data_IF_739768771419
#
_entry.id   IF_739768771419
#
_cell.length_a   1.000
_cell.length_b   1.000
_cell.length_c   1.000
_cell.angle_alpha   90.00
_cell.angle_beta   90.00
_cell.angle_gamma   90.00
#
_symmetry.space_group_name_H-M   'P 1'
#
loop_
_entity.id
_entity.type
_entity.pdbx_description
1 polymer ?
#
# COMPACT_ATOMS: atom_id res chain seq x y z
N UNK A 1 1.61 17.88 -1.62
CA UNK A 1 1.58 17.91 0.15
C UNK A 1 0.32 17.99 0.47
N UNK A 2 -0.49 17.31 1.10
CA UNK A 2 -2.03 17.36 1.80
C UNK A 2 -2.33 18.43 2.52
N UNK A 3 -3.08 19.09 2.26
CA UNK A 3 -3.82 20.11 2.86
C UNK A 3 -4.49 19.69 4.06
N UNK A 4 -5.55 20.94 4.52
CA UNK A 4 -6.54 20.86 5.40
C UNK A 4 -7.48 20.51 4.96
N UNK A 5 -8.02 20.80 3.76
CA UNK A 5 -9.24 20.29 3.36
C UNK A 5 -9.53 18.94 3.11
N UNK A 6 -8.07 18.60 2.29
CA UNK A 6 -7.84 16.96 1.66
C UNK A 6 -7.78 16.32 3.26
N UNK A 7 -7.06 17.12 4.05
CA UNK A 7 -7.13 16.14 5.47
C UNK A 7 -9.11 15.99 6.16
N UNK A 8 -9.85 16.75 5.69
CA UNK A 8 -11.03 16.72 6.01
C UNK A 8 -11.88 15.88 5.21
N UNK A 9 -11.83 15.45 4.08
CA UNK A 9 -12.48 15.12 3.18
C UNK A 9 -12.42 13.44 3.56
N UNK A 10 -11.03 13.44 3.73
CA UNK A 10 -10.48 11.43 4.50
C UNK A 10 -11.07 11.38 5.27
N UNK A 11 -11.34 12.67 6.25
CA UNK A 11 -12.06 12.44 7.60
C UNK A 11 -13.07 11.66 7.62
N UNK A 12 -13.96 12.55 6.64
CA UNK A 12 -15.39 12.57 6.65
C UNK A 12 -15.75 10.89 5.64
N UNK A 13 -15.00 10.46 4.67
CA UNK A 13 -14.99 9.67 4.00
C UNK A 13 -14.83 8.38 4.66
N UNK A 14 -13.85 8.46 5.71
CA UNK A 14 -14.16 7.44 6.83
C UNK A 14 -14.28 7.49 7.89
N UNK A 15 -15.64 8.63 8.42
CA UNK A 15 -16.17 9.01 9.54
C UNK A 15 -15.47 9.00 11.20
N UNK A 16 -14.31 9.62 10.55
CA UNK A 16 -13.15 9.65 11.87
C UNK A 16 -12.72 11.66 12.32
N UNK A 17 -12.05 11.63 12.86
CA UNK A 17 -11.77 13.05 13.12
C UNK A 17 -10.45 13.55 12.33
N UNK A 18 -9.88 14.75 11.69
CA UNK A 18 -9.24 15.01 11.01
C UNK A 18 -7.62 14.45 11.78
N UNK A 19 -7.28 14.92 12.79
CA UNK A 19 -6.08 13.99 14.06
C UNK A 19 -5.95 12.56 13.52
N UNK A 20 -6.85 11.93 13.25
CA UNK A 20 -6.71 10.28 13.27
C UNK A 20 -6.49 9.68 11.60
N UNK A 21 -6.80 10.92 10.85
CA UNK A 21 -6.58 10.44 9.46
C UNK A 21 -4.59 11.07 9.26
N UNK A 22 -4.70 12.24 9.70
CA UNK A 22 -3.12 12.86 9.91
C UNK A 22 -2.10 11.82 10.63
N UNK A 23 -2.39 11.37 11.70
CA UNK A 23 -1.53 10.58 12.66
C UNK A 23 -1.23 9.11 11.76
N UNK A 24 -1.94 8.33 10.92
CA UNK A 24 -2.01 7.55 10.50
C UNK A 24 -1.47 7.73 8.87
N UNK A 25 -1.53 8.97 8.19
CA UNK A 25 -1.05 9.66 7.20
C UNK A 25 0.75 9.42 7.41
N UNK A 26 0.95 10.17 8.85
CA UNK A 26 2.37 10.44 9.21
C UNK A 26 3.13 8.98 9.29
N UNK A 27 2.48 7.84 10.23
CA UNK A 27 3.10 7.21 10.31
C UNK A 27 3.38 5.78 9.35
N UNK A 28 1.73 5.44 8.76
CA UNK A 28 2.01 4.45 7.09
C UNK A 28 2.61 5.08 6.17
N UNK A 29 1.97 6.53 5.81
CA UNK A 29 3.13 6.83 4.99
C UNK A 29 4.69 6.81 5.25
N UNK A 30 5.27 6.03 4.51
CA UNK A 30 6.53 5.85 4.83
C UNK A 30 7.10 6.98 4.47
N UNK A 31 7.07 7.99 4.93
CA UNK A 31 7.87 9.23 4.05
C UNK A 31 6.90 9.70 2.80
N UNK A 32 7.96 9.96 2.15
CA UNK A 32 7.41 10.34 0.64
C UNK A 32 6.66 9.21 -0.24
N UNK A 33 5.23 9.14 -0.91
CA UNK A 33 4.58 8.57 -1.67
C UNK A 33 4.95 8.67 -3.17
N UNK A 34 6.32 9.18 -3.34
CA UNK A 34 7.26 9.16 -4.59
C UNK A 34 8.79 9.09 -4.16
N UNK A 35 8.87 8.67 -5.49
CA UNK A 35 10.47 8.23 -5.89
C UNK A 35 11.05 9.94 -6.69
N UNK A 36 12.49 9.78 -6.17
CA UNK A 36 13.25 11.39 -6.67
C UNK A 36 12.49 11.78 -8.06
N UNK A 37 12.28 10.68 -9.00
CA UNK A 37 11.89 11.28 -10.33
C UNK A 37 10.19 11.64 -10.58
N UNK A 38 9.56 11.99 -9.49
CA UNK A 38 8.03 11.78 -9.17
C UNK A 38 7.16 10.64 -9.51
N UNK A 39 7.95 9.50 -9.72
CA UNK A 39 6.85 8.19 -10.02
C UNK A 39 6.13 7.73 -8.91
N UNK A 40 5.18 7.49 -8.39
CA UNK A 40 5.19 6.72 -7.00
C UNK A 40 5.93 5.36 -7.00
N UNK A 41 6.20 5.37 -5.31
CA UNK A 41 7.00 4.77 -4.53
C UNK A 41 6.19 3.24 -4.74
N UNK A 42 6.86 2.40 -5.40
CA UNK A 42 6.43 0.73 -5.70
C UNK A 42 7.52 -0.02 -4.93
N UNK A 43 6.91 -1.37 -4.30
CA UNK A 43 7.43 -2.72 -4.46
C UNK A 43 7.23 -3.89 -5.52
N UNK A 44 7.73 -4.43 -6.33
CA UNK A 44 7.13 -5.51 -7.13
C UNK A 44 7.75 -7.10 -6.49
N UNK A 45 6.13 -7.88 -5.76
CA UNK A 45 6.61 -8.77 -5.22
C UNK A 45 6.29 -9.86 -6.16
N UNK A 46 7.17 -10.71 -6.50
CA UNK A 46 7.20 -11.52 -7.77
C UNK A 46 6.42 -12.97 -7.51
N UNK A 47 6.45 -13.45 -5.90
CA UNK A 47 5.39 -14.34 -5.34
C UNK A 47 4.22 -14.09 -5.51
N UNK A 48 3.69 -12.62 -5.36
CA UNK A 48 2.42 -12.31 -6.05
C UNK A 48 2.22 -12.86 -6.79
N UNK A 49 2.89 -12.36 -8.25
CA UNK A 49 3.09 -12.07 -9.64
C UNK A 49 3.14 -13.42 -10.45
N UNK A 50 3.62 -14.50 -9.55
CA UNK A 50 3.20 -15.80 -9.80
C UNK A 50 1.83 -16.36 -9.19
N UNK A 51 1.25 -15.52 -8.33
CA UNK A 51 -0.15 -16.29 -7.87
C UNK A 51 -1.39 -15.55 -8.56
N UNK A 52 -0.77 -14.11 -9.17
CA UNK A 52 -1.36 -13.62 -10.26
C UNK A 52 -1.74 -14.17 -11.59
N UNK A 53 -0.51 -14.45 -11.98
CA UNK A 53 -0.30 -15.40 -13.39
C UNK A 53 -1.36 -16.75 -13.23
N UNK A 54 -1.38 -17.61 -11.99
CA UNK A 54 -1.82 -18.40 -12.11
C UNK A 54 -3.38 -18.36 -11.87
N UNK A 55 -3.84 -16.90 -11.48
CA UNK A 55 -5.20 -16.72 -11.17
C UNK A 55 -5.71 -16.30 -13.04
N UNK A 56 -4.92 -16.01 -13.97
CA UNK A 56 -5.18 -15.66 -15.45
C UNK A 56 -4.70 -17.22 -15.88
N UNK A 57 -4.53 -17.99 -15.60
CA UNK A 57 -4.64 -19.52 -16.54
C UNK A 57 -3.07 -19.58 -17.00
N UNK A 58 -2.29 -18.58 -16.76
CA UNK A 58 -0.75 -18.97 -16.94
C UNK A 58 0.15 -19.90 -16.04
N UNK A 59 0.37 -20.68 -16.10
CA UNK A 59 1.89 -21.67 -15.87
C UNK A 59 2.81 -20.72 -15.52
N UNK A 60 3.20 -20.11 -14.25
CA UNK A 60 3.99 -19.45 -14.07
C UNK A 60 5.67 -20.52 -14.59
N UNK A 61 5.61 -21.78 -13.84
CA UNK A 61 6.36 -22.99 -13.63
C UNK A 61 6.87 -22.99 -15.17
N UNK A 62 6.51 -22.43 -16.81
CA UNK A 62 6.76 -23.03 -17.65
C UNK A 62 7.94 -21.61 -18.20
N UNK A 63 7.69 -20.62 -17.19
CA UNK A 63 8.45 -19.18 -17.86
C UNK A 63 9.24 -18.71 -16.95
N UNK A 64 9.72 -19.49 -15.53
CA UNK A 64 10.13 -18.98 -14.55
C UNK A 64 11.82 -18.80 -14.95
N UNK A 65 12.46 -19.93 -15.72
CA UNK A 65 13.71 -19.59 -16.56
C UNK A 65 14.19 -18.14 -16.70
N UNK A 66 15.07 -17.66 -16.42
CA UNK A 66 15.38 -16.27 -16.37
C UNK A 66 14.93 -15.21 -16.07
N UNK A 67 13.37 -15.53 -15.34
CA UNK A 67 12.44 -14.76 -14.54
C UNK A 67 12.67 -14.85 -13.04
N UNK A 68 13.27 -15.28 -12.90
CA UNK A 68 13.82 -15.44 -11.13
C UNK A 68 13.62 -14.19 -9.94
N UNK A 69 13.75 -13.04 -11.23
CA UNK A 69 14.15 -12.17 -10.26
C UNK A 69 12.45 -11.62 -9.93
N UNK A 70 11.62 -11.61 -10.28
CA UNK A 70 10.35 -11.25 -10.86
C UNK A 70 9.27 -11.87 -10.25
N UNK A 71 9.76 -13.88 -10.73
CA UNK A 71 8.52 -14.68 -10.25
C UNK A 71 9.86 -15.58 -9.75
N UNK A 72 8.77 -16.57 -8.43
CA UNK A 72 9.01 -17.85 -7.56
C UNK A 72 7.32 -17.95 -7.15
N UNK A 73 7.55 -19.20 -6.59
CA UNK A 73 6.15 -19.36 -5.67
C UNK A 73 6.22 -18.96 -4.42
N UNK A 74 7.50 -18.93 -3.78
CA UNK A 74 7.72 -18.67 -2.45
C UNK A 74 8.39 -17.12 -2.22
N UNK A 75 8.03 -16.52 -0.92
CA UNK A 75 8.91 -15.82 -0.44
C UNK A 75 10.39 -16.63 0.75
N UNK A 76 10.77 -16.56 0.15
CA UNK A 76 12.06 -16.96 1.05
C UNK A 76 13.14 -16.19 1.02
N UNK A 77 13.28 -15.57 2.03
CA UNK A 77 14.17 -14.25 2.68
C UNK A 77 15.53 -14.58 2.30
N UNK A 78 16.10 -15.79 2.60
CA UNK A 78 17.55 -16.00 2.02
C UNK A 78 17.53 -16.07 0.49
N UNK A 79 16.50 -16.17 -0.66
CA UNK A 79 16.57 -16.59 -1.58
C UNK A 79 16.63 -15.60 -2.49
N UNK A 80 15.25 -14.69 -2.22
CA UNK A 80 14.65 -13.57 -2.75
C UNK A 80 15.07 -12.30 -2.07
N UNK A 81 15.43 -11.66 -0.90
CA UNK A 81 16.15 -10.54 -0.50
C UNK A 81 16.40 -9.81 -1.88
N UNK A 82 17.34 -10.08 -2.37
CA UNK A 82 18.34 -9.32 -2.94
C UNK A 82 17.63 -8.55 -3.87
N UNK A 83 16.29 -9.24 -4.68
CA UNK A 83 15.51 -8.66 -5.50
C UNK A 83 14.89 -7.34 -5.14
N UNK A 84 14.57 -6.97 -3.81
CA UNK A 84 13.97 -5.80 -3.39
C UNK A 84 14.86 -4.48 -2.92
N UNK A 85 16.01 -5.09 -3.13
CA UNK A 85 17.04 -3.67 -3.42
C UNK A 85 17.39 -3.38 -4.84
N UNK A 86 16.55 -4.18 -6.09
CA UNK A 86 17.16 -3.58 -7.08
C UNK A 86 16.36 -2.66 -7.52
N UNK A 87 16.03 -1.76 -8.60
CA UNK A 87 15.15 -0.90 -9.53
C UNK A 87 14.01 -1.76 -9.14
N UNK A 88 12.64 -1.59 -8.92
CA UNK A 88 11.42 -1.98 -8.86
C UNK A 88 10.64 -1.51 -10.23
N UNK A 89 10.87 -0.50 -10.72
CA UNK A 89 9.93 -0.46 -12.00
C UNK A 89 10.41 -0.65 -13.31
N UNK A 90 12.09 -1.60 -12.69
CA UNK A 90 12.58 -2.28 -14.02
C UNK A 90 12.00 -3.80 -13.92
N UNK A 91 11.84 -4.36 -12.51
CA UNK A 91 11.28 -5.56 -11.99
C UNK A 91 9.51 -5.57 -12.99
N UNK A 92 8.68 -4.59 -12.67
CA UNK A 92 7.85 -4.05 -12.44
C UNK A 92 7.50 -3.90 -14.09
N UNK A 93 8.05 -3.65 -15.15
CA UNK A 93 7.96 -3.25 -16.68
C UNK A 93 8.46 -4.75 -17.08
N UNK A 94 9.38 -5.37 -16.63
CA UNK A 94 9.76 -6.72 -17.20
C UNK A 94 8.33 -7.99 -16.80
N UNK A 95 7.46 -7.64 -15.88
CA UNK A 95 7.05 -8.53 -15.58
C UNK A 95 5.56 -8.13 -16.29
N UNK A 96 5.24 -6.91 -16.89
CA UNK A 96 4.41 -6.36 -17.81
C UNK A 96 4.63 -6.65 -18.99
N UNK A 97 5.68 -7.31 -19.30
CA UNK A 97 6.23 -7.37 -20.91
C UNK A 97 5.21 -9.12 -20.68
N UNK A 98 4.88 -9.90 -19.76
CA UNK A 98 4.60 -11.39 -19.36
C UNK A 98 2.70 -11.18 -19.74
N UNK A 99 2.25 -10.09 -18.65
CA UNK A 99 0.91 -9.83 -18.31
C UNK A 99 0.70 -8.64 -17.65
N UNK A 100 0.58 -7.87 -18.17
CA UNK A 100 0.46 -6.26 -17.54
C UNK A 100 -0.43 -5.78 -16.78
N UNK A 101 -1.76 -6.71 -16.40
CA UNK A 101 -2.59 -6.82 -15.25
C UNK A 101 -2.33 -7.57 -14.06
N UNK A 102 -1.66 -8.45 -14.27
CA UNK A 102 -1.41 -8.99 -13.14
C UNK A 102 -0.15 -8.64 -12.56
N UNK A 103 0.73 -8.11 -13.59
CA UNK A 103 1.79 -7.34 -12.48
C UNK A 103 1.42 -6.27 -12.34
N UNK A 104 0.51 -4.98 -12.49
CA UNK A 104 0.22 -4.28 -11.67
C UNK A 104 -0.39 -4.50 -10.34
N UNK A 105 -1.28 -5.69 -10.57
CA UNK A 105 -1.72 -6.45 -9.47
C UNK A 105 -0.55 -6.89 -8.53
N UNK A 106 0.62 -6.99 -8.06
CA UNK A 106 1.48 -7.91 -8.18
C UNK A 106 2.81 -6.29 -7.68
N UNK A 107 2.42 -5.48 -7.39
CA UNK A 107 2.99 -3.91 -6.68
C UNK A 107 2.36 -3.65 -5.61
N UNK A 108 3.24 -3.02 -4.71
CA UNK A 108 2.46 -2.33 -3.53
C UNK A 108 2.51 -0.89 -4.22
N UNK A 109 1.77 -0.16 -3.89
CA UNK A 109 1.78 1.31 -4.26
C UNK A 109 2.08 2.26 -3.75
N UNK A 110 2.55 3.98 -3.82
CA UNK A 110 2.11 5.11 -3.13
C UNK A 110 2.93 5.08 -1.56
N UNK A 111 2.57 6.35 -1.08
CA UNK A 111 2.81 6.03 0.19
C UNK A 111 2.28 4.90 0.96
N UNK A 112 1.43 4.37 1.30
CA UNK A 112 0.48 2.93 1.65
C UNK A 112 0.85 2.20 1.21
N UNK A 113 1.36 2.07 0.34
CA UNK A 113 1.78 0.53 0.19
C UNK A 113 0.80 -0.38 -0.17
N UNK A 114 -0.58 0.36 -0.62
CA UNK A 114 -1.70 -0.86 -0.78
C UNK A 114 -0.85 -1.83 -2.57
N UNK A 115 -1.24 -2.95 -2.27
CA UNK A 115 -1.31 -3.72 -3.54
C UNK A 115 -2.03 -3.70 -4.41
N UNK A 116 -1.68 -3.40 -5.90
CA UNK A 116 -2.66 -3.52 -6.89
C UNK A 116 -3.94 -4.46 -7.05
N UNK A 117 -3.88 -5.47 -6.54
CA UNK A 117 -4.84 -6.16 -6.49
C UNK A 117 -6.11 -6.41 -5.30
N UNK A 118 -6.08 -4.76 -4.76
CA UNK A 118 -6.35 -4.54 -4.12
C UNK A 118 -7.76 -3.22 -4.20
N UNK A 119 -6.78 -3.01 -6.14
CA UNK A 119 -7.83 -1.63 -6.80
C UNK A 119 -9.42 -1.86 -6.43
N UNK A 120 -10.23 -2.60 -6.57
CA UNK A 120 -11.73 -2.59 -6.17
C UNK A 120 -11.83 -2.28 -4.95
N UNK A 121 -11.40 -2.45 -3.42
CA UNK A 121 -11.30 -2.44 -2.76
C UNK A 121 -10.71 -0.86 -2.37
N UNK A 122 -10.58 -0.22 -3.23
CA UNK A 122 -9.55 1.31 -3.29
C UNK A 122 -10.40 2.16 -4.02
N UNK A 123 -11.82 1.45 -4.34
CA UNK A 123 -12.49 2.11 -5.06
C UNK A 123 -12.88 2.47 -6.57
N UNK A 124 -11.55 1.34 -7.00
CA UNK A 124 -11.59 1.80 -8.76
C UNK A 124 -11.94 0.52 -9.66
N UNK A 125 -12.42 0.55 -11.04
CA UNK A 125 -12.83 -0.20 -11.70
C UNK A 125 -11.83 -1.37 -12.21
N UNK A 126 -10.52 -0.78 -12.52
CA UNK A 126 -9.45 -1.42 -12.79
C UNK A 126 -8.09 -1.27 -12.12
N UNK A 127 -6.97 -1.89 -12.14
CA UNK A 127 -5.98 -2.14 -11.77
C UNK A 127 -4.87 -0.90 -11.80
N UNK A 128 -5.07 -0.33 -13.42
CA UNK A 128 -4.58 0.63 -14.45
C UNK A 128 -5.18 2.07 -13.81
N UNK A 129 -6.68 2.35 -13.39
CA UNK A 129 -7.21 3.46 -13.02
C UNK A 129 -6.17 3.63 -11.53
N UNK A 130 -6.13 2.77 -10.55
CA UNK A 130 -5.52 2.79 -9.36
C UNK A 130 -4.02 3.40 -9.80
N UNK A 131 -3.51 2.44 -10.16
CA UNK A 131 -2.10 2.74 -10.71
C UNK A 131 -2.22 4.42 -11.19
N UNK A 132 -2.98 4.69 -11.89
CA UNK A 132 -2.39 5.90 -12.41
C UNK A 132 -2.56 7.05 -10.87
N UNK A 133 -4.16 6.93 -10.54
CA UNK A 133 -4.39 7.56 -9.48
C UNK A 133 -3.39 8.18 -8.23
N UNK A 134 -2.33 6.81 -7.89
CA UNK A 134 -1.46 6.84 -7.56
C UNK A 134 -0.20 7.68 -7.83
N UNK A 135 -0.44 8.32 -8.70
CA UNK A 135 0.69 9.24 -9.21
C UNK A 135 0.13 10.74 -8.76
N UNK A 136 -0.89 11.07 -7.71
CA UNK A 136 -1.14 11.78 -6.76
C UNK A 136 -1.54 11.97 -4.76
N UNK A 137 -0.68 12.37 -3.95
CA UNK A 137 -0.60 12.40 -3.45
C UNK A 137 -2.01 12.17 -2.28
N UNK A 138 -2.63 13.23 -2.80
CA UNK A 138 -4.23 13.14 -2.58
C UNK A 138 -5.07 11.70 -2.38
N UNK A 139 -5.20 11.48 -3.95
CA UNK A 139 -5.31 10.24 -4.81
C UNK A 139 -4.73 8.99 -3.85
N UNK A 140 -3.51 9.19 -3.63
CA UNK A 140 -3.08 8.06 -2.77
C UNK A 140 -3.46 8.15 -1.44
N UNK A 141 -4.06 9.01 -0.35
CA UNK A 141 -4.78 9.09 0.34
C UNK A 141 -6.46 8.22 0.48
N UNK A 142 -7.21 8.94 -0.16
CA UNK A 142 -8.21 8.84 -0.57
C UNK A 142 -7.93 6.55 -1.32
N UNK A 143 -7.50 6.33 -1.81
CA UNK A 143 -7.40 5.03 -2.19
C UNK A 143 -7.11 4.27 -0.87
N UNK A 144 -6.22 4.72 0.09
CA UNK A 144 -6.17 4.11 1.61
C UNK A 144 -7.39 4.18 2.35
N UNK A 145 -8.20 5.69 2.28
CA UNK A 145 -9.38 5.37 3.18
C UNK A 145 -10.34 4.67 2.65
N UNK A 146 -10.40 4.37 1.39
CA UNK A 146 -11.16 3.42 0.90
C UNK A 146 -10.84 1.93 0.86
N UNK A 147 -9.90 2.23 0.43
CA UNK A 147 -9.10 0.16 1.34
C UNK A 147 -9.82 0.00 2.70
N UNK A 148 -9.17 0.68 3.54
CA UNK A 148 -9.10 0.36 5.30
C UNK A 148 -11.06 0.56 5.28
N UNK A 149 -12.00 1.55 4.69
CA UNK A 149 -13.13 1.24 5.17
C UNK A 149 -13.60 -0.29 4.73
N UNK A 150 -13.14 -0.41 3.25
CA UNK A 150 -13.95 -1.64 2.45
C UNK A 150 -13.48 -2.94 3.79
N UNK A 151 -12.13 -3.15 4.43
CA UNK A 151 -11.65 -3.67 5.11
C UNK A 151 -11.91 -3.57 6.95
N UNK A 152 -12.85 -2.40 6.75
CA UNK A 152 -13.55 -2.58 8.32
C UNK A 152 -12.63 -2.20 9.60
N UNK A 153 -11.34 -1.58 8.47
CA UNK A 153 -10.54 -1.30 9.73
C UNK A 153 -10.54 0.24 9.97
N UNK A 154 -11.11 1.02 9.59
CA UNK A 154 -11.91 2.27 9.80
C UNK A 154 -12.51 2.09 11.17
N UNK A 155 -13.24 1.58 11.24
CA UNK A 155 -13.59 1.35 12.85
C UNK A 155 -12.56 1.25 13.87
N UNK A 156 -11.46 1.13 13.72
CA UNK A 156 -10.41 1.19 15.02
C UNK A 156 -10.18 2.66 15.05
N UNK A 157 -9.86 3.52 13.68
CA UNK A 157 -9.54 4.39 13.94
C UNK A 157 -10.77 5.83 14.11
N UNK A 158 -12.11 5.20 14.32
CA UNK A 158 -13.28 5.48 14.82
C UNK A 158 -13.45 5.54 16.40
N UNK A 159 -12.70 4.69 17.07
CA UNK A 159 -12.76 4.45 18.43
C UNK A 159 -11.31 4.66 18.94
N UNK A 160 -10.27 4.92 18.05
CA UNK A 160 -8.91 5.49 18.47
C UNK A 160 -8.23 4.33 18.53
N UNK A 161 -8.57 3.13 18.68
CA UNK A 161 -7.86 1.57 18.75
C UNK A 161 -6.77 1.45 17.74
N UNK A 162 -5.69 2.20 18.31
CA UNK A 162 -4.49 2.11 17.91
C UNK A 162 -4.02 0.79 17.72
N UNK A 163 -4.09 -0.19 18.35
CA UNK A 163 -3.51 -1.74 18.73
C UNK A 163 -4.34 -2.54 17.39
N UNK A 164 -5.20 -2.06 17.45
CA UNK A 164 -6.47 -2.89 16.44
C UNK A 164 -6.60 -2.48 15.19
N UNK A 165 -6.34 -1.03 14.77
CA UNK A 165 -5.89 -0.71 13.35
C UNK A 165 -4.42 -1.14 13.15
N UNK A 166 -3.09 -1.20 14.25
CA UNK A 166 -2.00 -1.68 13.57
C UNK A 166 -2.06 -2.85 13.53
N UNK A 167 -2.49 -3.88 14.10
CA UNK A 167 -2.57 -5.25 14.29
C UNK A 167 -3.21 -5.54 12.89
N UNK A 168 -4.32 -4.73 12.43
CA UNK A 168 -5.07 -4.93 11.37
C UNK A 168 -4.25 -4.73 9.68
N UNK A 169 -3.61 -3.54 9.87
CA UNK A 169 -3.00 -2.89 8.47
C UNK A 169 -1.50 -3.48 8.62
N UNK A 170 -1.04 -3.52 9.32
CA UNK A 170 0.58 -4.10 9.69
C UNK A 170 0.75 -5.47 9.96
N UNK A 171 -0.30 -6.24 9.94
CA UNK A 171 0.21 -7.29 11.06
C UNK A 171 0.04 -8.07 12.40
N UNK A 172 0.07 -9.27 12.60
CA UNK A 172 0.41 -9.39 14.24
C UNK A 172 1.39 -9.09 14.85
N UNK A 173 2.52 -9.04 14.11
CA UNK A 173 3.93 -8.59 14.65
C UNK A 173 4.32 -7.30 14.70
N UNK A 174 3.06 -5.99 14.39
CA UNK A 174 3.15 -4.27 14.20
C UNK A 174 3.90 -4.16 15.55
N UNK A 175 3.80 -4.37 16.74
CA UNK A 175 4.40 -4.43 18.05
C UNK A 175 5.65 -4.38 18.02
N UNK A 176 6.72 -5.12 17.14
CA UNK A 176 8.17 -5.29 16.68
C UNK A 176 8.98 -3.95 16.57
N UNK A 177 7.41 -2.70 15.39
CA UNK A 177 8.00 -1.69 15.43
C UNK A 177 7.18 -0.97 16.15
N UNK A 178 6.41 -0.69 16.73
CA UNK A 178 5.83 -0.12 17.93
C UNK A 178 4.42 0.93 17.05
N UNK A 179 3.90 -0.10 16.00
CA UNK A 179 3.33 0.78 15.46
C UNK A 179 2.05 1.57 15.89
N UNK A 180 1.65 1.02 16.73
CA UNK A 180 0.12 1.36 17.91
C UNK A 180 0.96 2.47 18.87
N UNK A 181 1.97 2.57 18.92
CA UNK A 181 2.46 3.89 20.04
C UNK A 181 3.14 4.57 18.79
N UNK A 182 3.52 4.93 17.73
CA UNK A 182 3.54 6.11 16.96
C UNK A 182 2.29 6.69 16.40
N UNK A 183 1.33 5.79 16.39
CA UNK A 183 -0.02 6.14 15.74
C UNK A 183 -0.44 6.83 17.01
N UNK A 184 -0.57 6.32 18.33
CA UNK A 184 -1.28 7.06 19.14
C UNK A 184 -0.68 8.17 19.58
N UNK A 185 1.05 8.54 19.48
CA UNK A 185 2.04 9.65 19.15
C UNK A 185 1.69 10.62 18.82
N UNK A 186 1.10 10.28 17.12
CA UNK A 186 1.13 11.21 16.16
C UNK A 186 -0.08 12.05 16.01
N UNK A 187 -1.44 10.86 16.91
CA UNK A 187 -2.79 11.89 17.07
C UNK A 187 -2.56 12.78 18.43
N UNK A 188 -1.97 12.19 19.15
CA UNK A 188 -2.00 13.13 20.21
C UNK A 188 -1.16 14.52 20.00
N UNK A 189 -0.18 14.70 19.29
CA UNK A 189 0.43 15.50 18.74
C UNK A 189 -0.43 16.91 17.88
N UNK A 190 -1.16 16.17 16.81
CA UNK A 190 -1.90 16.79 16.08
C UNK A 190 -3.43 17.52 16.72
N UNK A 191 -3.94 16.28 17.99
CA UNK A 191 -4.92 17.02 18.50
C UNK A 191 -4.74 18.17 19.86
N UNK A 192 -3.15 18.02 19.92
CA UNK A 192 -3.10 19.49 20.74
C UNK A 192 -2.76 20.29 20.04
N UNK A 193 -2.14 20.54 18.80
CA UNK A 193 -2.16 21.31 17.99
C UNK A 193 -3.89 22.24 17.68
N UNK A 194 -4.76 21.72 17.97
CA UNK A 194 -6.18 22.18 17.83
C UNK A 194 -6.48 23.01 18.68
N UNK A 195 -6.20 23.55 19.02
CA UNK A 195 -5.87 24.55 20.73
C UNK A 195 -5.62 25.87 20.38
#
# INVERSE_FOLDING_TARGET
>A
MLTEHQYGDAAKLIACDVPSVKAVAQVEANGNGFLKDGRPKILFEGHVFWKQLLKNGIDPQSIQVGNEDILYPVWDPAKVRKYYNMDQYARLEKAKQINEDAALKSASWGAFQIMGFNYAACGYNSVQNFVDAQSDDYNQLLSFCNYIKKVHLNVNLQHQDWKGFARGYNGPDYWKNQYDIKLKNAYDGFKNQII
#
